data_IF_080141712139
#
_entry.id   IF_080141712139
#
_cell.length_a   1.000
_cell.length_b   1.000
_cell.length_c   1.000
_cell.angle_alpha   90.00
_cell.angle_beta   90.00
_cell.angle_gamma   90.00
#
_symmetry.space_group_name_H-M   'P 1'
#
loop_
_entity.id
_entity.type
_entity.pdbx_description
1 polymer ?
#
# COMPACT_ATOMS: atom_id res chain seq x y z
N UNK A 1 -36.57 33.32 15.93
CA UNK A 1 -36.80 32.73 14.63
C UNK A 1 -35.76 33.55 13.14
N UNK A 2 -34.57 32.76 12.87
CA UNK A 2 -33.89 33.16 11.72
C UNK A 2 -33.07 31.82 11.27
N UNK A 3 -33.29 31.08 10.31
CA UNK A 3 -32.53 30.26 9.56
C UNK A 3 -31.97 30.31 9.20
N UNK A 4 -30.66 29.21 9.42
CA UNK A 4 -29.59 28.80 9.10
C UNK A 4 -29.51 28.39 7.34
N UNK A 5 -29.16 28.29 6.20
CA UNK A 5 -29.48 28.19 4.82
C UNK A 5 -28.39 29.36 3.51
N UNK A 6 -27.47 28.59 3.17
CA UNK A 6 -27.22 27.85 2.47
C UNK A 6 -25.92 27.93 2.02
N UNK A 7 -24.65 26.81 2.41
CA UNK A 7 -23.64 26.87 1.53
C UNK A 7 -23.53 25.54 0.81
N UNK A 8 -23.87 25.40 -0.42
CA UNK A 8 -23.96 24.42 -1.31
C UNK A 8 -22.95 24.08 -1.63
N UNK A 9 -22.21 22.77 -1.00
CA UNK A 9 -21.30 22.16 -1.25
C UNK A 9 -21.49 21.30 -3.03
N UNK A 10 -21.03 22.24 -4.09
CA UNK A 10 -20.55 21.86 -5.14
C UNK A 10 -19.13 21.69 -5.22
N UNK A 11 -18.54 20.50 -4.81
CA UNK A 11 -16.84 19.98 -5.29
C UNK A 11 -16.91 18.83 -5.56
N UNK A 12 -18.17 18.14 -6.30
CA UNK A 12 -17.33 16.78 -6.72
C UNK A 12 -17.22 17.07 -8.11
N UNK A 13 -16.31 16.56 -8.70
CA UNK A 13 -15.42 16.33 -9.58
C UNK A 13 -14.11 16.11 -10.38
N UNK A 14 -12.92 16.54 -9.47
CA UNK A 14 -12.02 16.02 -10.10
C UNK A 14 -10.78 14.92 -9.39
N UNK A 15 -11.09 15.50 -7.41
CA UNK A 15 -10.57 14.64 -6.52
C UNK A 15 -11.01 13.32 -6.18
N UNK A 16 -12.47 13.07 -6.56
CA UNK A 16 -13.08 11.96 -6.40
C UNK A 16 -13.01 10.57 -7.43
N UNK A 17 -12.57 11.24 -8.75
CA UNK A 17 -11.93 10.29 -9.70
C UNK A 17 -10.96 10.00 -9.97
N UNK A 18 -9.61 10.93 -9.76
CA UNK A 18 -8.25 10.52 -9.14
C UNK A 18 -7.73 9.76 -7.84
N UNK A 19 -9.05 9.74 -6.97
CA UNK A 19 -8.77 8.76 -5.91
C UNK A 19 -9.88 7.27 -6.45
N UNK A 20 -10.05 7.08 -7.42
CA UNK A 20 -10.18 5.95 -7.74
C UNK A 20 -9.38 5.42 -8.66
N UNK A 21 -8.72 6.14 -9.84
CA UNK A 21 -7.78 5.98 -10.70
C UNK A 21 -6.56 5.37 -9.73
N UNK A 22 -6.17 6.08 -8.69
CA UNK A 22 -5.19 5.55 -7.84
C UNK A 22 -5.51 4.44 -6.74
N UNK A 23 -6.75 4.29 -6.58
CA UNK A 23 -7.09 2.87 -5.88
C UNK A 23 -7.02 1.62 -7.19
N UNK A 24 -7.65 2.02 -8.22
CA UNK A 24 -7.40 0.65 -9.27
C UNK A 24 -5.77 0.19 -9.32
N UNK A 25 -4.86 1.38 -9.58
CA UNK A 25 -3.44 1.42 -9.66
C UNK A 25 -2.63 0.28 -8.66
N UNK A 26 -3.17 0.80 -7.04
CA UNK A 26 -2.58 -0.16 -6.15
C UNK A 26 -2.99 -1.22 -6.07
N UNK A 27 -4.51 -1.49 -6.62
CA UNK A 27 -4.98 -2.99 -6.34
C UNK A 27 -4.30 -3.61 -7.94
N UNK A 28 -4.01 -3.31 -8.85
CA UNK A 28 -3.28 -3.84 -9.96
C UNK A 28 -1.79 -4.26 -9.50
N UNK A 29 -1.20 -3.21 -8.78
CA UNK A 29 0.23 -3.98 -7.94
C UNK A 29 0.10 -4.87 -7.55
N UNK A 30 -0.74 -4.55 -6.43
CA UNK A 30 -1.23 -5.98 -5.69
C UNK A 30 -1.26 -7.29 -5.78
N UNK A 31 -2.10 -7.36 -7.07
CA UNK A 31 -2.17 -8.63 -8.03
C UNK A 31 -1.43 -9.20 -8.37
N UNK A 32 -0.08 -8.17 -9.41
CA UNK A 32 0.98 -8.43 -9.76
C UNK A 32 2.06 -9.43 -8.32
N UNK A 33 2.11 -8.81 -7.24
CA UNK A 33 2.72 -9.15 -6.53
C UNK A 33 2.14 -10.50 -5.94
N UNK A 34 1.13 -10.83 -5.91
CA UNK A 34 0.08 -11.98 -5.65
C UNK A 34 0.88 -12.95 -6.63
N UNK A 35 0.86 -12.61 -7.92
CA UNK A 35 0.76 -13.57 -8.42
C UNK A 35 2.21 -14.22 -8.48
N UNK A 36 3.28 -13.41 -8.70
CA UNK A 36 4.34 -13.29 -8.06
C UNK A 36 4.49 -14.26 -6.98
N UNK A 37 3.92 -13.96 -5.66
CA UNK A 37 4.51 -14.93 -4.44
C UNK A 37 3.47 -16.28 -4.83
N UNK A 38 2.52 -16.36 -5.71
CA UNK A 38 1.79 -17.45 -5.51
C UNK A 38 2.99 -18.64 -6.69
N UNK A 39 3.89 -17.66 -7.97
CA UNK A 39 5.41 -18.20 -7.95
C UNK A 39 6.05 -18.74 -7.61
N UNK A 40 6.47 -18.59 -6.40
CA UNK A 40 7.55 -18.69 -5.27
C UNK A 40 6.89 -19.43 -4.27
N UNK A 41 6.05 -19.59 -4.13
CA UNK A 41 5.23 -21.01 -3.61
C UNK A 41 4.89 -20.44 -2.33
N UNK A 42 5.01 -18.47 -2.01
CA UNK A 42 4.66 -18.13 -0.57
C UNK A 42 3.58 -17.06 -0.90
N UNK A 43 3.21 -16.52 0.22
CA UNK A 43 1.60 -15.66 0.44
C UNK A 43 2.51 -14.04 0.27
N UNK A 44 1.29 -12.90 -0.24
CA UNK A 44 2.09 -12.21 -0.23
C UNK A 44 2.62 -11.10 0.88
N UNK A 45 2.08 -11.77 2.09
CA UNK A 45 2.20 -11.66 3.38
C UNK A 45 3.86 -11.92 3.86
N UNK A 46 3.99 -12.90 2.90
CA UNK A 46 5.82 -13.36 3.85
C UNK A 46 6.68 -12.55 2.56
N UNK A 47 6.32 -12.29 1.20
CA UNK A 47 7.20 -11.88 0.45
C UNK A 47 7.46 -10.85 0.40
N UNK A 48 6.83 -9.63 0.58
CA UNK A 48 6.43 -8.39 0.83
C UNK A 48 7.88 -7.95 1.48
N UNK A 49 7.27 -8.29 2.91
CA UNK A 49 8.44 -8.19 3.85
C UNK A 49 9.63 -8.87 3.64
N UNK A 50 9.80 -10.07 3.11
CA UNK A 50 11.19 -10.90 2.81
C UNK A 50 12.01 -9.47 2.19
N UNK A 51 11.46 -9.16 0.89
CA UNK A 51 11.85 -7.92 0.23
C UNK A 51 12.72 -6.91 0.81
N UNK A 52 11.67 -6.03 1.72
CA UNK A 52 11.63 -5.37 2.13
C UNK A 52 13.33 -5.52 3.27
N UNK A 53 13.42 -6.70 3.89
CA UNK A 53 14.11 -6.96 4.90
C UNK A 53 15.20 -6.81 4.22
N UNK A 54 15.36 -7.45 3.20
CA UNK A 54 16.77 -7.78 2.00
C UNK A 54 17.11 -6.52 1.61
N UNK A 55 16.46 -5.31 1.33
CA UNK A 55 16.73 -4.45 1.30
C UNK A 55 16.84 -3.38 2.69
N UNK A 56 17.25 -3.60 3.72
CA UNK A 56 18.20 -3.25 5.10
C UNK A 56 17.01 -2.64 5.89
N UNK A 57 15.52 -2.85 5.58
CA UNK A 57 14.13 -2.08 6.06
C UNK A 57 14.05 -3.00 6.93
N UNK A 58 13.24 -2.50 8.16
CA UNK A 58 12.35 -3.38 8.86
C UNK A 58 10.87 -3.20 9.15
N UNK A 59 9.97 -3.28 8.13
CA UNK A 59 8.86 -3.62 8.22
C UNK A 59 7.96 -3.47 9.24
N UNK A 60 6.95 -2.96 9.76
CA UNK A 60 5.76 -2.68 10.96
C UNK A 60 4.68 -3.28 10.54
N UNK A 61 4.44 -4.19 10.00
CA UNK A 61 2.93 -4.87 9.22
C UNK A 61 2.19 -4.88 10.40
N UNK A 62 1.19 -3.95 10.32
CA UNK A 62 -0.21 -4.12 11.18
C UNK A 62 -0.78 -5.23 10.73
N UNK A 63 -1.82 -6.27 11.60
CA UNK A 63 -2.70 -7.41 11.28
C UNK A 63 -3.27 -6.81 12.46
N UNK A 64 -4.51 -7.24 11.88
CA UNK A 64 -5.46 -8.38 13.01
C UNK A 64 -6.09 -10.12 12.83
N UNK A 65 -5.36 -10.60 11.84
CA UNK A 65 -5.18 -11.65 11.75
C UNK A 65 -4.22 -12.60 11.99
N UNK A 66 -4.18 -12.99 12.47
CA UNK A 66 -3.25 -14.37 13.48
C UNK A 66 -2.81 -14.94 12.07
N UNK A 67 -3.17 -15.10 11.33
CA UNK A 67 -2.39 -16.73 10.29
C UNK A 67 -1.67 -15.36 9.27
N UNK A 68 -2.24 -14.12 8.96
CA UNK A 68 -0.74 -13.07 8.75
C UNK A 68 -0.20 -12.77 9.47
N UNK A 69 0.01 -12.68 10.82
CA UNK A 69 0.80 -12.04 11.75
C UNK A 69 1.89 -13.30 11.69
N UNK A 70 1.46 -14.77 11.60
CA UNK A 70 2.37 -15.95 11.41
C UNK A 70 3.19 -15.24 9.73
N UNK A 71 2.54 -15.27 8.63
CA UNK A 71 3.05 -15.16 8.00
C UNK A 71 4.12 -14.29 7.52
N UNK A 72 3.58 -12.97 8.12
CA UNK A 72 4.47 -11.58 8.25
C UNK A 72 5.80 -12.10 9.01
N UNK A 73 5.77 -13.05 9.94
CA UNK A 73 6.97 -13.13 10.54
C UNK A 73 8.23 -14.27 10.12
N UNK A 74 7.05 -15.34 9.47
CA UNK A 74 7.81 -16.00 8.69
C UNK A 74 8.57 -15.76 7.43
N UNK A 75 8.55 -14.38 7.41
CA UNK A 75 9.33 -13.38 5.88
C UNK A 75 10.60 -13.45 6.01
N UNK A 76 11.07 -13.53 7.59
CA UNK A 76 12.51 -13.46 7.94
C UNK A 76 13.14 -14.24 7.73
N UNK A 77 13.04 -15.45 7.11
CA UNK A 77 13.39 -16.80 6.94
C UNK A 77 13.13 -16.77 5.47
N UNK A 78 12.97 -16.41 4.72
CA UNK A 78 12.76 -16.24 3.59
C UNK A 78 14.56 -15.51 2.92
N UNK A 79 14.99 -16.06 2.23
CA UNK A 79 16.23 -15.69 1.47
C UNK A 79 15.22 -15.63 -0.26
N UNK A 80 15.68 -13.98 -1.13
CA UNK A 80 14.64 -14.02 -2.36
C UNK A 80 16.03 -13.98 -3.13
N UNK A 81 16.02 -14.94 -4.55
CA UNK A 81 16.45 -14.98 -5.27
C UNK A 81 16.66 -13.47 -5.92
N UNK A 82 18.20 -13.13 -6.75
CA UNK A 82 18.08 -11.58 -7.41
C UNK A 82 16.96 -11.57 -8.60
N UNK A 83 16.34 -12.87 -9.43
CA UNK A 83 15.32 -12.21 -10.17
C UNK A 83 14.30 -12.35 -9.64
N UNK A 84 13.67 -12.56 -8.55
CA UNK A 84 12.44 -12.50 -8.25
C UNK A 84 12.59 -10.77 -7.19
N UNK A 85 13.68 -10.17 -6.85
CA UNK A 85 13.88 -8.69 -6.67
C UNK A 85 13.75 -7.93 -7.60
N UNK A 86 14.27 -8.28 -8.80
CA UNK A 86 13.90 -7.74 -9.83
C UNK A 86 12.54 -7.54 -10.61
N UNK A 87 12.24 -8.60 -10.46
CA UNK A 87 10.68 -8.54 -10.59
C UNK A 87 9.90 -7.79 -9.88
N UNK A 88 10.09 -7.99 -8.60
CA UNK A 88 8.99 -7.12 -7.56
C UNK A 88 9.45 -5.60 -7.56
N UNK A 89 10.56 -5.18 -8.30
CA UNK A 89 11.16 -3.72 -8.74
C UNK A 89 10.21 -3.25 -9.77
N UNK A 90 10.00 -4.25 -10.91
CA UNK A 90 9.59 -4.40 -12.16
C UNK A 90 7.58 -3.85 -11.88
N UNK A 91 7.61 -4.67 -10.84
CA UNK A 91 5.99 -4.42 -10.53
C UNK A 91 5.56 -2.98 -9.81
N UNK A 92 6.89 -3.08 -8.34
CA UNK A 92 6.11 -2.14 -8.05
C UNK A 92 7.21 -1.11 -8.00
N UNK A 93 7.54 -0.66 -8.91
CA UNK A 93 8.67 0.92 -9.34
C UNK A 93 8.66 1.92 -8.39
N UNK A 94 9.44 2.75 -7.68
CA UNK A 94 9.17 3.93 -6.73
C UNK A 94 8.63 4.95 -7.13
N UNK A 95 7.81 5.27 -7.96
CA UNK A 95 6.68 6.02 -8.38
C UNK A 95 5.12 5.67 -8.36
N UNK A 96 5.44 4.04 -8.31
CA UNK A 96 4.21 3.05 -8.81
C UNK A 96 3.05 3.21 -7.71
N UNK A 97 3.06 4.40 -6.45
CA UNK A 97 2.21 4.84 -6.17
C UNK A 97 1.46 6.61 -6.24
N UNK A 98 0.94 6.83 -6.79
CA UNK A 98 0.28 8.20 -7.02
C UNK A 98 -1.03 8.30 -5.83
N UNK A 99 -0.42 9.49 -4.74
CA UNK A 99 -1.72 9.65 -3.71
C UNK A 99 -1.22 10.76 -2.32
N UNK A 100 -1.75 11.37 -2.07
CA UNK A 100 -1.04 12.11 -0.71
C UNK A 100 -1.21 10.95 -0.06
N UNK A 101 0.03 11.72 0.70
CA UNK A 101 0.89 11.03 1.99
C UNK A 101 0.06 10.54 3.40
N UNK A 102 -1.09 12.00 3.28
CA UNK A 102 -1.71 12.26 4.40
C UNK A 102 -3.48 13.06 4.06
N UNK A 103 -4.21 12.92 4.72
CA UNK A 103 -5.70 13.91 4.63
C UNK A 103 -4.54 15.39 4.90
N UNK A 104 -4.36 16.36 3.80
CA UNK A 104 -4.10 17.74 4.25
C UNK A 104 -4.16 18.23 5.46
N UNK A 105 -5.99 17.90 5.95
CA UNK A 105 -6.43 18.96 6.88
C UNK A 105 -6.11 18.01 8.37
N UNK A 106 -5.48 16.61 8.20
CA UNK A 106 -4.93 15.91 9.20
C UNK A 106 -3.74 16.38 9.62
N UNK A 107 -2.29 16.82 8.61
CA UNK A 107 -1.53 17.22 8.62
C UNK A 107 -1.63 18.51 9.18
N UNK A 108 -2.73 19.79 8.61
CA UNK A 108 -2.58 20.70 9.01
C UNK A 108 -3.17 20.85 10.63
N UNK A 109 -3.35 20.22 11.21
CA UNK A 109 -3.15 20.17 12.35
C UNK A 109 -2.25 19.05 13.26
N UNK A 110 -1.02 18.88 13.03
CA UNK A 110 -0.12 18.58 13.35
C UNK A 110 1.40 19.48 13.78
N UNK A 111 0.65 19.65 15.54
CA UNK A 111 1.78 20.61 16.00
C UNK A 111 3.47 20.38 15.83
N UNK A 112 3.89 21.51 14.77
CA UNK A 112 5.40 21.08 14.50
C UNK A 112 6.27 21.85 15.09
#
# INVERSE_FOLDING_TARGET
MHRRGDRAVRGGGRRGRQGQREAVQVVSLADGVATLAAEQGVTPAQLVPAWLVGRGALPIPGTRKAANARANAAAGDLTLDAQVVERLEEIVPPDAVAGAQGNDAYLANLDT
#
